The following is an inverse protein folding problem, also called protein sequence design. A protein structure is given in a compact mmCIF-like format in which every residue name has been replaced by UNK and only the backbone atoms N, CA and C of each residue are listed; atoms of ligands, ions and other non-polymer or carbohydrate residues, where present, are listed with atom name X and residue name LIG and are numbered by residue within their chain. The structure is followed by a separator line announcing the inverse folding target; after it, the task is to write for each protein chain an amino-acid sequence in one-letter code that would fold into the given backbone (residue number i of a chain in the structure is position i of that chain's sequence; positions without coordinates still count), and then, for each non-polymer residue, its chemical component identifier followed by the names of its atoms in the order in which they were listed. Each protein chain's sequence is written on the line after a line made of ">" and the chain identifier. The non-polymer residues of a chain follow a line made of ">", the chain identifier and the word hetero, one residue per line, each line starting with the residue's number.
data_IF_453252356220
#
_entry.id   IF_453252356220
#
_cell.length_a   1.000
_cell.length_b   1.000
_cell.length_c   1.000
_cell.angle_alpha   90.00
_cell.angle_beta   90.00
_cell.angle_gamma   90.00
#
_symmetry.space_group_name_H-M   'P 1'
#
loop_
_entity.id
_entity.type
_entity.pdbx_description
1 polymer ?
#
# COMPACT_ATOMS: atom_id res chain seq x y z
N UNK A 1 -3.83 -7.61 -16.60
CA UNK A 1 -4.94 -6.64 -15.49
C UNK A 1 -4.76 -6.96 -14.36
N UNK A 2 -3.69 -7.31 -13.14
CA UNK A 2 -3.71 -7.63 -12.44
C UNK A 2 -2.39 -7.27 -11.18
N UNK A 3 -3.16 -6.70 -10.28
CA UNK A 3 -2.47 -5.56 -9.20
C UNK A 3 -2.93 -4.01 -9.33
N UNK A 4 -3.35 -3.28 -8.98
CA UNK A 4 -3.42 -1.94 -8.76
C UNK A 4 -2.26 -2.14 -7.39
N UNK A 5 -2.34 -2.24 -6.77
CA UNK A 5 -1.98 -1.94 -5.16
C UNK A 5 -0.48 -2.03 -4.85
N UNK A 6 0.48 -1.90 -5.89
CA UNK A 6 1.75 -1.80 -5.75
C UNK A 6 2.36 -0.37 -5.74
N UNK A 7 1.92 0.29 -6.58
CA UNK A 7 1.87 1.70 -6.34
C UNK A 7 1.33 2.03 -5.02
N UNK A 8 0.17 1.48 -4.04
CA UNK A 8 -0.10 2.70 -3.29
C UNK A 8 0.53 1.62 -1.89
N UNK A 9 0.89 0.50 -2.09
CA UNK A 9 2.00 0.03 -1.06
C UNK A 9 3.04 1.08 -1.00
N UNK A 10 4.17 0.93 -1.97
CA UNK A 10 5.10 2.58 -1.97
C UNK A 10 4.46 3.86 -1.19
N UNK A 11 3.46 4.00 -1.40
CA UNK A 11 2.50 5.70 -0.83
C UNK A 11 2.76 5.42 0.78
N UNK A 12 1.89 4.07 0.78
CA UNK A 12 1.82 3.96 2.34
C UNK A 12 2.95 3.59 3.10
N UNK A 13 3.96 2.68 2.36
CA UNK A 13 5.68 2.69 2.87
C UNK A 13 6.02 3.92 3.09
N UNK A 14 6.17 4.59 2.63
CA UNK A 14 6.30 6.14 2.90
C UNK A 14 5.69 6.94 3.67
N UNK A 15 4.41 7.07 4.09
CA UNK A 15 3.36 7.26 4.47
C UNK A 15 4.03 6.88 6.06
N UNK A 16 4.20 6.00 6.35
CA UNK A 16 4.76 4.75 7.53
C UNK A 16 5.45 5.74 7.95
N UNK A 17 6.73 5.64 7.65
CA UNK A 17 7.98 6.55 7.90
C UNK A 17 7.78 7.66 8.10
N UNK A 18 6.75 8.49 7.48
CA UNK A 18 7.06 10.15 7.68
C UNK A 18 6.26 10.35 9.03
N UNK A 19 4.76 9.24 9.55
CA UNK A 19 4.22 9.42 10.72
C UNK A 19 5.61 8.99 11.76
N UNK A 20 6.59 8.58 11.54
CA UNK A 20 7.74 8.53 12.15
C UNK A 20 7.69 6.93 12.46
N UNK A 21 7.06 5.51 11.97
CA UNK A 21 7.61 3.91 11.97
C UNK A 21 8.72 3.99 11.54
N UNK A 22 9.35 3.03 12.43
CA UNK A 22 10.37 2.50 12.00
C UNK A 22 10.36 1.81 10.56
N UNK A 23 11.14 2.12 9.79
CA UNK A 23 11.46 1.60 8.24
C UNK A 23 11.39 -0.12 8.17
N UNK A 24 11.71 -1.12 9.34
CA UNK A 24 11.30 -2.20 9.42
C UNK A 24 9.96 -2.61 9.89
N UNK A 25 9.48 -1.94 10.91
CA UNK A 25 7.95 -1.73 11.05
C UNK A 25 6.98 -1.78 9.63
N UNK A 26 7.42 -1.04 8.86
CA UNK A 26 6.32 -0.04 8.05
C UNK A 26 6.60 -1.03 6.85
N UNK A 27 7.78 -1.80 6.76
CA UNK A 27 7.90 -2.90 5.92
C UNK A 27 6.68 -3.85 6.18
N UNK A 28 7.17 -4.59 7.43
CA UNK A 28 6.40 -5.69 7.81
C UNK A 28 4.38 -5.12 7.55
N UNK A 29 4.68 -4.20 8.35
CA UNK A 29 2.73 -3.56 7.93
C UNK A 29 2.53 -3.96 6.61
N UNK A 30 3.45 -3.51 5.58
CA UNK A 30 2.95 -3.07 3.73
C UNK A 30 2.79 -4.70 3.63
N UNK A 31 3.85 -5.37 3.80
CA UNK A 31 4.28 -6.85 3.01
C UNK A 31 2.93 -7.36 3.43
N UNK A 32 2.93 -7.86 5.06
CA UNK A 32 1.48 -8.33 5.26
C UNK A 32 0.52 -8.40 4.72
N UNK A 33 -0.17 -7.30 4.64
CA UNK A 33 -1.59 -6.57 3.74
C UNK A 33 -1.03 -6.91 2.40
N UNK A 34 0.19 -7.04 1.77
CA UNK A 34 0.26 -6.71 0.87
C UNK A 34 -0.61 -8.56 0.17
N UNK A 35 0.25 -9.29 1.11
CA UNK A 35 0.18 -10.75 1.02
C UNK A 35 -0.81 -11.37 0.83
N UNK A 36 -1.67 -10.57 1.64
CA UNK A 36 -3.84 -10.78 1.75
C UNK A 36 -3.96 -10.01 0.22
N UNK A 37 -4.00 -9.50 -0.29
CA UNK A 37 -4.51 -9.01 -1.38
C UNK A 37 -3.99 -10.16 -2.63
N UNK A 38 -3.18 -10.56 -2.55
CA UNK A 38 -2.36 -11.43 -3.43
C UNK A 38 -3.03 -12.71 -2.89
N UNK A 39 -3.14 -13.50 -1.81
CA UNK A 39 -3.58 -14.85 -1.47
C UNK A 39 -5.04 -14.75 -1.89
N UNK A 40 -5.73 -13.71 -1.38
CA UNK A 40 -6.80 -13.71 -0.84
C UNK A 40 -8.06 -13.00 -2.18
N UNK A 41 -7.03 -12.42 -2.32
CA UNK A 41 -7.40 -11.45 -3.41
C UNK A 41 -8.65 -10.43 -2.86
N UNK A 42 -8.36 -9.96 -1.73
CA UNK A 42 -9.07 -8.47 -0.93
C UNK A 42 -8.54 -7.63 -1.56
N UNK A 43 -9.03 -6.08 -1.33
CA UNK A 43 -8.78 -5.10 -1.73
C UNK A 43 -7.55 -4.44 -0.41
N UNK A 44 -6.93 -4.04 -1.16
CA UNK A 44 -5.70 -3.49 -0.24
C UNK A 44 -5.75 -2.09 0.46
N UNK A 45 -6.38 -1.53 0.38
CA UNK A 45 -7.31 -0.31 1.47
C UNK A 45 -8.41 -0.78 2.52
N UNK A 46 -9.29 -1.64 1.81
CA UNK A 46 -9.75 -2.43 2.96
C UNK A 46 -9.00 -3.28 3.88
N UNK A 47 -7.83 -4.11 3.37
CA UNK A 47 -7.19 -4.62 4.54
C UNK A 47 -5.85 -3.72 5.74
N UNK A 48 -5.90 -2.19 4.62
CA UNK A 48 -4.84 -1.37 5.39
C UNK A 48 -6.25 -0.98 6.70
N UNK A 49 -7.50 -0.67 6.41
CA UNK A 49 -8.36 -0.08 7.69
C UNK A 49 -8.39 -0.90 8.21
N UNK A 50 -8.68 -2.68 7.80
CA UNK A 50 -8.85 -3.47 9.14
C UNK A 50 -7.54 -3.93 10.11
N UNK A 51 -6.36 -3.04 9.85
CA UNK A 51 -4.69 -3.16 10.21
C UNK A 51 -4.71 -2.08 11.24
N UNK A 52 -5.02 -2.60 12.49
CA UNK A 52 -5.08 -1.51 13.36
C UNK A 52 -3.68 -0.79 13.81
N UNK A 53 -2.48 -1.56 13.89
CA UNK A 53 -1.11 -0.85 13.90
C UNK A 53 -0.92 0.45 12.31
N UNK A 54 -1.79 0.12 11.13
CA UNK A 54 -1.78 1.28 9.98
C UNK A 54 -2.57 2.22 10.67
N UNK A 55 -3.43 1.39 10.91
CA UNK A 55 -4.71 2.60 11.52
C UNK A 55 -4.08 3.58 12.69
N UNK A 56 -3.54 2.85 13.70
CA UNK A 56 -3.10 3.62 14.45
C UNK A 56 -1.92 4.59 13.40
N UNK A 57 -0.94 4.14 13.02
CA UNK A 57 -0.20 4.81 12.23
C UNK A 57 -0.74 6.33 11.41
N UNK A 58 -1.35 6.01 10.61
CA UNK A 58 -1.77 6.86 9.56
C UNK A 58 -3.21 7.79 9.87
N UNK A 59 -4.30 7.33 10.51
CA UNK A 59 -5.70 7.18 10.33
C UNK A 59 -6.41 6.74 9.56
N UNK A 60 -7.73 6.53 9.42
CA UNK A 60 -8.73 5.73 8.75
C UNK A 60 -8.61 6.87 7.28
N UNK A 61 -8.48 7.94 8.00
CA UNK A 61 -8.32 9.09 6.86
C UNK A 61 -6.93 9.53 5.92
N UNK A 62 -5.97 9.66 6.50
CA UNK A 62 -4.83 9.17 5.97
C UNK A 62 -4.38 8.19 5.29
N UNK A 63 -4.92 7.19 5.44
CA UNK A 63 -5.18 5.60 5.02
C UNK A 63 -5.81 6.14 3.66
N UNK A 64 -7.42 6.41 3.73
CA UNK A 64 -8.19 6.97 2.19
C UNK A 64 -7.46 7.91 1.18
N UNK A 65 -6.77 8.93 1.91
CA UNK A 65 -5.94 9.60 1.32
C UNK A 65 -4.93 9.25 0.07
N UNK A 66 -4.39 8.35 0.40
CA UNK A 66 -2.98 7.51 -0.25
C UNK A 66 -3.69 6.68 -1.47
N UNK A 67 -5.07 6.54 -1.23
CA UNK A 67 -6.03 5.96 -2.20
C UNK A 67 -6.91 6.73 -3.29
N UNK A 68 -6.90 7.94 -3.17
CA UNK A 68 -7.73 8.68 -3.78
C UNK A 68 -6.86 9.24 -5.12
N UNK A 69 -7.16 8.31 -6.31
CA UNK A 69 -6.60 8.24 -7.44
C UNK A 69 -7.02 9.16 -9.11
N UNK A 70 -8.56 9.83 -8.02
CA UNK A 70 -8.92 10.12 -9.14
C UNK A 70 -7.87 11.45 -10.07
N UNK A 71 -6.76 11.55 -10.35
CA UNK A 71 -6.01 12.45 -10.81
C UNK A 71 -4.66 12.21 -11.65
N UNK A 72 -4.13 10.43 -11.01
CA UNK A 72 -3.02 10.43 -11.26
C UNK A 72 -3.33 8.92 -12.36
N UNK A 73 -4.31 8.15 -12.52
CA UNK A 73 -3.70 7.00 -12.93
C UNK A 73 -3.40 6.67 -14.49
N UNK A 74 -2.75 7.63 -14.75
CA UNK A 74 -2.23 7.38 -16.52
C UNK A 74 -0.88 6.94 -16.93
N UNK A 75 0.02 6.38 -15.80
CA UNK A 75 1.41 6.30 -15.83
C UNK A 75 2.18 4.78 -14.66
N UNK A 76 0.97 4.45 -14.13
CA UNK A 76 1.50 3.16 -13.55
C UNK A 76 2.36 2.13 -13.89
N UNK A 77 2.13 1.88 -15.40
CA UNK A 77 2.45 0.75 -16.54
C UNK A 77 4.09 0.07 -16.21
N UNK A 78 5.20 1.32 -16.65
CA UNK A 78 6.44 0.91 -16.37
C UNK A 78 7.46 0.19 -15.62
N UNK A 79 7.13 0.94 -14.13
CA UNK A 79 7.98 0.08 -13.23
C UNK A 79 7.96 -1.55 -13.20
N UNK A 80 6.64 -2.08 -12.92
CA UNK A 80 6.25 -3.19 -13.15
C UNK A 80 7.07 -4.27 -13.61
N UNK A 81 7.71 -3.78 -14.56
CA UNK A 81 8.12 -4.68 -15.52
C UNK A 81 9.89 -5.40 -15.19
N UNK A 82 10.03 -4.70 -14.69
CA UNK A 82 12.14 -4.28 -13.76
C UNK A 82 12.21 -5.05 -12.46
N UNK A 83 11.10 -4.86 -11.49
CA UNK A 83 10.85 -5.80 -10.24
C UNK A 83 10.66 -7.82 -10.42
N UNK A 84 9.57 -7.73 -11.31
CA UNK A 84 8.94 -9.35 -11.26
C UNK A 84 9.54 -9.96 -12.97
N UNK A 85 10.06 -9.01 -13.71
CA UNK A 85 10.72 -10.27 -14.58
C UNK A 85 11.44 -11.08 -14.47
N UNK A 86 10.70 -12.36 -15.47
CA UNK A 86 11.03 -13.28 -15.07
C UNK A 86 12.89 -14.01 -14.97
#
# INVERSE_FOLDING_TARGET
>A
NKFPGLVMSQRVLLALTQAGVSREDAYSMVQRNALKVWEERLDFRELLLADKEVVAALGEDGINEKFDMGYHTKHVDTIFKRVFGD
#
